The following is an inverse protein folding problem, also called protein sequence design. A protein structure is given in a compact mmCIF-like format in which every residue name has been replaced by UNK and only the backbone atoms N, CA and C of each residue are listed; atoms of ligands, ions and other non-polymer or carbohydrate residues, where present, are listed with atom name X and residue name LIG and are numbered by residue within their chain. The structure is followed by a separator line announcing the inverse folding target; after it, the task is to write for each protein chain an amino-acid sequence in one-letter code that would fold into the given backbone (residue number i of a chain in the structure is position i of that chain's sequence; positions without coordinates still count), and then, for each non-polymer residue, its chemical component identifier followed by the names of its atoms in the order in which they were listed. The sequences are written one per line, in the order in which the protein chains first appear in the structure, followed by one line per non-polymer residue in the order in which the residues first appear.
data_IF_259051990163
#
_entry.id   IF_259051990163
#
_cell.length_a   1.000
_cell.length_b   1.000
_cell.length_c   1.000
_cell.angle_alpha   90.00
_cell.angle_beta   90.00
_cell.angle_gamma   90.00
#
_symmetry.space_group_name_H-M   'P 1'
#
loop_
_entity.id
_entity.type
_entity.pdbx_description
1 polymer ?
#
# COMPACT_ATOMS: atom_id res chain seq x y z
N UNK A 1 -2.19 -19.20 3.99
CA UNK A 1 -1.75 -18.25 5.51
C UNK A 1 -2.94 -17.53 5.64
N UNK A 2 -3.19 -17.08 6.65
CA UNK A 2 -4.13 -16.31 7.34
C UNK A 2 -3.58 -15.24 7.80
N UNK A 3 -3.84 -13.87 7.00
CA UNK A 3 -3.34 -12.49 7.02
C UNK A 3 -4.96 -11.72 7.99
N UNK A 4 -4.25 -11.05 9.04
CA UNK A 4 -5.35 -9.93 9.96
C UNK A 4 -5.08 -8.94 9.37
N UNK A 5 -6.10 -8.34 8.78
CA UNK A 5 -6.03 -6.81 8.44
C UNK A 5 -7.42 -5.98 9.79
N UNK A 6 -6.58 -4.89 9.63
CA UNK A 6 -7.44 -4.08 10.84
C UNK A 6 -7.19 -2.31 10.07
N UNK A 7 -8.52 -2.33 9.64
CA UNK A 7 -8.75 -1.16 8.83
C UNK A 7 -9.41 -0.18 9.67
N UNK A 8 -8.82 1.24 10.24
CA UNK A 8 -9.60 2.48 10.92
C UNK A 8 -9.77 3.44 10.19
N UNK A 9 -10.64 4.31 10.57
CA UNK A 9 -11.25 5.47 9.79
C UNK A 9 -11.64 6.26 10.69
N UNK A 10 -11.13 7.45 10.37
CA UNK A 10 -11.13 9.07 11.53
C UNK A 10 -12.15 9.99 11.00
N UNK A 11 -12.56 10.62 11.84
CA UNK A 11 -13.54 11.89 11.39
C UNK A 11 -12.92 12.76 10.78
N UNK A 12 -11.32 13.04 10.77
CA UNK A 12 -10.66 13.89 9.93
C UNK A 12 -10.66 13.78 8.33
N UNK A 13 -11.79 14.58 7.46
CA UNK A 13 -11.31 15.16 6.42
C UNK A 13 -10.06 15.33 5.92
N UNK A 14 -9.55 13.68 4.64
CA UNK A 14 -8.84 14.18 4.36
C UNK A 14 -8.62 13.84 2.63
N UNK A 15 -7.68 14.53 2.02
CA UNK A 15 -7.23 14.40 0.55
C UNK A 15 -6.02 13.33 0.55
N UNK A 16 -6.19 13.08 -0.44
CA UNK A 16 -4.64 12.17 -1.10
C UNK A 16 -3.22 13.41 -1.02
N UNK A 17 -3.02 14.11 -0.95
CA UNK A 17 -1.97 15.20 -1.33
C UNK A 17 -1.36 15.21 0.19
N UNK A 18 -2.48 15.37 1.11
CA UNK A 18 -2.35 15.16 2.65
C UNK A 18 -1.78 14.19 3.45
N UNK A 19 -2.03 12.64 2.94
CA UNK A 19 -1.63 11.96 3.36
C UNK A 19 -0.39 11.66 4.59
N UNK A 20 1.03 12.31 3.65
CA UNK A 20 2.41 12.47 4.24
C UNK A 20 1.79 13.28 5.28
N UNK A 21 1.39 14.52 5.64
CA UNK A 21 1.30 14.70 7.05
C UNK A 21 0.02 14.15 7.78
N UNK A 22 -0.66 13.23 7.16
CA UNK A 22 -1.39 12.34 7.88
C UNK A 22 -0.69 11.50 8.98
N UNK A 23 0.18 11.00 7.77
CA UNK A 23 1.10 10.27 8.53
C UNK A 23 1.63 10.12 9.22
N UNK A 24 2.46 11.33 9.36
CA UNK A 24 3.50 12.19 10.57
C UNK A 24 2.77 12.38 11.99
N UNK A 25 1.76 13.51 11.53
CA UNK A 25 0.35 13.87 13.20
C UNK A 25 0.47 12.31 13.16
N UNK A 26 0.10 11.23 13.04
CA UNK A 26 -0.31 9.84 13.60
C UNK A 26 0.81 9.17 14.24
N UNK A 27 2.00 9.69 13.29
CA UNK A 27 3.27 8.53 13.93
C UNK A 27 3.66 9.52 15.31
N UNK A 28 3.36 10.84 15.25
CA UNK A 28 3.89 11.66 16.76
C UNK A 28 2.77 11.05 17.85
N UNK A 29 1.49 11.06 17.35
CA UNK A 29 0.59 10.38 18.88
C UNK A 29 0.96 9.62 19.01
N UNK A 30 1.24 8.29 18.29
CA UNK A 30 1.14 6.81 18.62
C UNK A 30 2.72 6.43 19.23
N UNK A 31 3.52 7.37 18.93
CA UNK A 31 4.94 6.89 19.43
C UNK A 31 5.74 6.55 18.39
N UNK A 32 7.24 7.49 18.54
CA UNK A 32 8.17 6.77 17.32
C UNK A 32 8.87 5.72 18.09
N UNK A 33 8.35 4.70 19.37
CA UNK A 33 8.94 3.64 19.76
C UNK A 33 8.60 2.43 18.52
N UNK A 34 7.77 2.73 17.71
CA UNK A 34 6.78 2.01 16.86
C UNK A 34 7.49 2.23 15.20
N UNK A 35 8.86 1.48 14.62
CA UNK A 35 9.66 1.91 13.66
C UNK A 35 8.32 1.49 12.44
N UNK A 36 7.42 0.72 12.63
CA UNK A 36 6.61 -0.14 12.03
C UNK A 36 5.44 1.94 11.48
N UNK A 37 5.25 2.80 12.67
CA UNK A 37 4.45 3.65 12.04
C UNK A 37 5.42 4.67 10.85
N UNK A 38 6.47 5.14 11.38
CA UNK A 38 7.53 5.79 10.22
C UNK A 38 8.23 5.24 9.38
N UNK A 39 8.93 4.07 9.82
CA UNK A 39 9.84 2.99 8.52
C UNK A 39 11.00 3.79 8.83
N UNK A 40 11.48 4.46 9.91
CA UNK A 40 12.93 5.53 10.24
C UNK A 40 13.32 3.84 11.10
N UNK A 41 14.74 4.66 11.39
CA UNK A 41 15.29 3.64 12.28
C UNK A 41 15.26 5.05 13.53
N UNK A 42 15.49 4.58 14.78
CA UNK A 42 15.93 5.39 15.60
C UNK A 42 17.53 5.48 16.01
N UNK A 43 17.37 6.85 15.45
CA UNK A 43 18.93 7.33 15.54
C UNK A 43 19.68 7.39 14.56
N UNK A 44 19.15 7.45 13.66
CA UNK A 44 20.13 6.87 12.07
C UNK A 44 19.03 7.67 11.17
N UNK A 45 19.49 8.30 9.69
CA UNK A 45 19.46 8.90 8.37
C UNK A 45 18.71 7.24 7.45
N UNK A 46 19.18 6.09 8.18
CA UNK A 46 18.69 4.98 7.27
C UNK A 46 17.00 4.49 7.09
N UNK A 47 16.92 5.04 5.90
CA UNK A 47 15.38 4.19 5.63
C UNK A 47 15.61 2.89 5.79
N UNK A 48 14.38 2.40 6.42
CA UNK A 48 14.32 0.82 6.88
C UNK A 48 13.46 0.22 5.24
N UNK A 49 14.20 -0.75 4.73
CA UNK A 49 13.83 -1.04 3.41
C UNK A 49 12.76 -2.79 3.84
N UNK A 50 11.58 -2.23 3.71
CA UNK A 50 10.93 -3.78 3.99
C UNK A 50 9.40 -2.98 3.69
N UNK A 51 8.41 -4.03 2.90
CA UNK A 51 7.40 -4.06 3.17
C UNK A 51 6.80 -3.02 4.01
N UNK A 52 5.90 -2.07 4.23
CA UNK A 52 4.74 -1.14 5.11
C UNK A 52 3.74 -2.01 5.44
N UNK A 53 3.98 -2.34 7.00
CA UNK A 53 2.76 -3.49 7.05
C UNK A 53 1.83 -2.20 8.03
N UNK A 54 2.58 -0.45 8.10
CA UNK A 54 1.19 -0.22 8.29
C UNK A 54 0.95 1.37 7.29
N UNK A 55 -0.53 1.16 6.64
CA UNK A 55 -0.51 2.09 5.24
C UNK A 55 -1.78 3.17 5.50
N UNK A 56 -1.40 4.65 5.04
CA UNK A 56 -2.04 5.61 5.45
C UNK A 56 -2.84 5.70 4.64
N UNK A 57 -3.86 6.42 4.49
CA UNK A 57 -5.00 6.29 3.36
C UNK A 57 -5.98 7.58 3.36
N UNK A 58 -6.21 7.71 2.08
CA UNK A 58 -8.06 8.65 2.03
C UNK A 58 -8.73 7.25 1.73
N UNK A 59 -10.40 7.06 3.02
CA UNK A 59 -11.15 6.02 2.61
C UNK A 59 -12.65 7.49 2.92
N UNK A 60 -13.50 7.46 1.37
CA UNK A 60 -14.33 7.98 1.66
C UNK A 60 -14.03 9.37 1.75
N UNK A 61 -12.91 10.39 1.88
CA UNK A 61 -13.00 11.61 1.73
C UNK A 61 -12.20 12.07 3.30
N UNK A 62 -12.11 10.93 3.93
CA UNK A 62 -11.77 10.73 5.44
C UNK A 62 -10.04 9.91 5.34
N UNK A 63 -9.10 10.58 6.67
CA UNK A 63 -8.28 9.89 7.22
C UNK A 63 -7.89 8.56 7.67
N UNK A 64 -7.46 7.57 6.82
CA UNK A 64 -7.58 5.96 7.17
C UNK A 64 -6.45 5.34 7.72
N UNK A 65 -6.27 4.35 8.58
CA UNK A 65 -5.09 3.59 8.57
C UNK A 65 -5.34 2.14 8.46
N UNK A 66 -4.95 1.48 7.78
CA UNK A 66 -4.38 -0.28 7.36
C UNK A 66 -3.19 -1.00 8.02
N UNK A 67 -3.58 -1.55 8.76
CA UNK A 67 -2.84 -2.23 9.36
C UNK A 67 -2.77 -3.70 9.06
N UNK A 68 -1.91 -4.29 8.64
CA UNK A 68 -1.36 -6.02 8.62
C UNK A 68 -0.71 -7.04 9.17
N UNK A 69 -1.56 -7.97 9.99
CA UNK A 69 -0.43 -9.30 10.62
C UNK A 69 0.20 -8.84 11.89
N UNK A 70 1.35 -8.42 11.88
CA UNK A 70 2.04 -7.84 13.14
C UNK A 70 1.56 -6.76 13.38
N UNK A 71 1.24 -5.64 12.55
CA UNK A 71 1.27 -4.71 13.06
C UNK A 71 -0.16 -4.09 12.86
N UNK A 72 -1.17 -4.88 13.35
CA UNK A 72 -2.56 -4.92 13.60
C UNK A 72 -2.56 -4.51 15.26
N UNK A 73 -1.48 -5.05 15.98
CA UNK A 73 -2.00 -5.20 17.38
C UNK A 73 -1.16 -3.63 17.80
N UNK A 74 -0.10 -3.20 17.00
CA UNK A 74 0.59 -1.81 17.47
C UNK A 74 -0.55 -1.07 17.03
N UNK A 75 -1.46 -1.02 15.84
CA UNK A 75 -2.51 0.31 15.62
C UNK A 75 -3.51 0.21 17.13
N UNK A 76 -3.82 -1.28 17.51
CA UNK A 76 -5.00 -1.90 18.43
C UNK A 76 -4.38 -0.67 19.48
N UNK A 77 -2.97 -0.96 19.62
CA UNK A 77 -2.55 -0.40 21.37
C UNK A 77 -2.39 1.29 21.03
N UNK A 78 -1.95 1.91 19.93
CA UNK A 78 -1.89 2.93 19.82
C UNK A 78 -3.79 4.01 19.63
N UNK A 79 -4.41 2.96 19.23
CA UNK A 79 -5.93 3.79 19.52
C UNK A 79 -6.51 3.39 20.62
N UNK A 80 -6.02 2.44 21.86
CA UNK A 80 -6.17 2.57 23.01
C UNK A 80 -5.85 3.31 24.20
N UNK A 81 -5.36 4.75 23.22
CA UNK A 81 -4.67 6.06 23.77
C UNK A 81 -5.74 6.67 24.66
N UNK A 82 -5.46 7.36 25.70
CA UNK A 82 -6.77 8.17 26.12
C UNK A 82 -7.44 9.32 25.87
N UNK A 83 -6.32 9.76 24.29
CA UNK A 83 -6.42 11.29 24.05
C UNK A 83 -5.68 11.02 22.27
N UNK A 84 -6.58 10.95 21.55
CA UNK A 84 -6.56 11.10 19.70
C UNK A 84 -6.30 12.50 19.76
N UNK A 85 -5.00 13.29 19.94
CA UNK A 85 -4.98 14.61 19.87
C UNK A 85 -3.81 14.91 18.82
N UNK A 86 -4.01 15.05 17.79
CA UNK A 86 -3.03 15.19 16.30
C UNK A 86 -2.82 16.48 16.43
N UNK A 87 -1.33 17.13 16.11
CA UNK A 87 -0.95 17.93 15.70
C UNK A 87 -1.12 18.17 13.97
N UNK A 88 -2.33 18.96 13.69
CA UNK A 88 -3.10 19.45 12.30
C UNK A 88 -2.46 20.91 11.80
N UNK A 89 -2.01 21.05 10.84
CA UNK A 89 -1.82 22.96 10.42
C UNK A 89 -1.29 23.35 11.57
N UNK A 90 -0.13 22.93 12.46
CA UNK A 90 0.25 23.75 13.34
C UNK A 90 -0.38 24.20 15.00
N UNK A 91 -1.31 23.03 14.75
CA UNK A 91 -2.38 23.20 16.09
C UNK A 91 -3.01 21.96 16.61
N UNK A 92 -3.20 21.82 17.59
CA UNK A 92 -3.69 20.43 18.22
C UNK A 92 -5.17 20.72 17.75
N UNK A 93 -5.24 19.39 17.24
CA UNK A 93 -6.86 18.41 17.07
C UNK A 93 -7.15 17.35 17.16
N UNK A 94 -8.05 17.34 18.07
CA UNK A 94 -9.19 16.17 18.90
C UNK A 94 -9.57 15.51 17.45
N UNK A 95 -8.94 13.87 17.23
CA UNK A 95 -9.82 13.42 15.86
C UNK A 95 -10.77 11.63 16.72
N UNK A 96 -11.57 11.79 15.90
CA UNK A 96 -12.75 11.07 16.27
C UNK A 96 -12.60 9.19 15.48
N UNK A 97 -12.91 8.13 15.95
CA UNK A 97 -12.78 7.15 14.92
C UNK A 97 -14.08 7.13 14.95
N UNK A 98 -14.37 6.89 13.11
CA UNK A 98 -16.08 6.70 12.71
C UNK A 98 -15.99 5.34 12.61
N UNK A 99 -14.71 4.25 11.90
CA UNK A 99 -15.11 2.98 11.58
C UNK A 99 -13.93 2.62 12.19
N UNK A 100 -14.15 1.08 12.30
CA UNK A 100 -12.98 0.13 13.26
C UNK A 100 -13.24 -1.59 12.54
N UNK A 101 -12.75 -2.25 11.55
CA UNK A 101 -12.75 -3.24 11.28
C UNK A 101 -11.41 -4.16 11.02
N UNK A 102 -11.53 -5.16 11.99
CA UNK A 102 -10.37 -6.50 12.28
C UNK A 102 -11.05 -7.46 11.15
N UNK A 103 -10.88 -8.07 9.94
CA UNK A 103 -11.15 -9.10 9.03
C UNK A 103 -9.85 -9.92 8.83
N UNK A 104 -10.00 -11.51 8.62
CA UNK A 104 -8.76 -12.60 7.94
C UNK A 104 -9.40 -12.85 7.02
N UNK A 105 -8.45 -12.85 6.33
CA UNK A 105 -8.21 -13.55 4.88
C UNK A 105 -7.35 -14.26 4.70
N UNK A 106 -7.89 -15.57 4.13
CA UNK A 106 -6.64 -16.59 3.48
C UNK A 106 -6.08 -16.30 2.40
N UNK A 107 -4.37 -16.13 2.42
CA UNK A 107 -3.79 -15.97 1.44
C UNK A 107 -3.45 -17.21 0.80
N UNK A 108 -3.86 -17.86 -0.52
CA UNK A 108 -3.12 -18.70 -0.77
C UNK A 108 -2.98 -18.49 -2.57
N UNK A 109 -2.39 -19.34 -3.12
CA UNK A 109 -2.44 -19.80 -4.58
C UNK A 109 -3.31 -20.63 -5.30
N UNK A 110 -4.23 -20.23 -6.09
CA UNK A 110 -5.13 -20.88 -6.55
C UNK A 110 -5.12 -21.58 -8.00
N UNK A 111 -5.71 -22.49 -8.55
CA UNK A 111 -6.13 -23.34 -9.72
C UNK A 111 -6.31 -21.80 -10.44
N UNK A 112 -7.17 -20.98 -10.66
CA UNK A 112 -7.54 -20.20 -11.45
C UNK A 112 -7.13 -18.87 -10.99
N UNK A 113 -7.10 -18.18 -12.17
CA UNK A 113 -6.87 -16.14 -12.07
C UNK A 113 -7.69 -15.61 -11.40
N UNK A 114 -7.41 -14.87 -10.49
CA UNK A 114 -8.27 -13.72 -10.17
C UNK A 114 -7.45 -12.17 -11.17
N UNK A 115 -8.67 -11.55 -11.07
CA UNK A 115 -8.41 -10.43 -11.53
C UNK A 115 -8.47 -9.05 -10.93
N UNK A 116 -7.38 -8.34 -10.71
CA UNK A 116 -6.98 -7.32 -10.30
C UNK A 116 -6.48 -6.08 -10.50
N UNK A 117 -7.22 -4.74 -10.44
CA UNK A 117 -7.19 -3.41 -11.04
C UNK A 117 -6.30 -3.02 -9.76
N UNK A 118 -4.77 -2.33 -10.32
CA UNK A 118 -3.81 -1.55 -9.50
C UNK A 118 -4.30 -0.14 -9.73
N UNK A 119 -4.43 0.54 -8.81
CA UNK A 119 -4.46 2.41 -9.14
C UNK A 119 -3.24 2.49 -8.30
N UNK A 120 -2.90 3.93 -9.17
CA UNK A 120 -1.67 4.92 -8.78
C UNK A 120 -0.57 4.40 -8.71
N UNK A 121 -0.08 2.94 -9.53
CA UNK A 121 1.13 2.00 -9.37
C UNK A 121 2.77 2.87 -9.42
N UNK A 122 3.15 2.95 -8.49
CA UNK A 122 4.65 3.66 -9.09
C UNK A 122 5.79 2.11 -9.06
N UNK A 123 5.94 1.82 -10.43
CA UNK A 123 6.52 0.55 -10.42
C UNK A 123 8.10 0.54 -10.23
N UNK A 124 8.67 1.60 -10.41
CA UNK A 124 10.01 1.98 -10.85
C UNK A 124 10.94 2.50 -9.68
N UNK A 125 11.99 1.44 -9.56
CA UNK A 125 13.45 2.26 -9.14
C UNK A 125 14.10 2.84 -10.00
N UNK A 126 15.23 3.26 -9.96
CA UNK A 126 16.12 3.81 -11.13
C UNK A 126 16.43 3.15 -12.03
N UNK A 127 16.87 1.66 -11.40
CA UNK A 127 17.17 0.91 -12.29
C UNK A 127 16.02 0.11 -13.26
N UNK A 128 15.00 -0.11 -13.05
CA UNK A 128 14.01 -0.20 -13.99
C UNK A 128 12.98 0.91 -14.48
N UNK A 129 13.33 2.04 -14.34
CA UNK A 129 13.08 3.21 -14.88
C UNK A 129 14.02 3.62 -15.96
N UNK A 130 15.33 3.16 -16.15
CA UNK A 130 16.10 2.96 -17.09
C UNK A 130 15.52 2.09 -17.85
N UNK A 131 15.24 0.55 -17.35
CA UNK A 131 15.03 -0.32 -18.57
C UNK A 131 13.70 0.28 -19.53
N UNK A 132 12.69 0.57 -19.27
CA UNK A 132 11.52 1.48 -19.00
C UNK A 132 11.81 2.19 -20.27
N UNK A 133 12.64 2.84 -19.99
CA UNK A 133 12.93 4.21 -21.17
C UNK A 133 13.86 3.61 -22.40
N UNK A 134 14.42 2.73 -22.08
CA UNK A 134 15.19 2.02 -23.23
C UNK A 134 14.71 0.21 -23.82
N UNK A 135 13.41 -0.36 -23.35
CA UNK A 135 12.35 -0.59 -24.06
C UNK A 135 11.91 -0.27 -25.26
N UNK A 136 12.66 -1.68 -26.27
CA UNK A 136 12.51 -0.77 -27.35
C UNK A 136 11.21 -1.63 -28.27
N UNK A 137 9.86 -1.40 -27.57
CA UNK A 137 8.88 -2.04 -28.02
C UNK A 137 7.16 -1.98 -26.84
N UNK A 138 6.11 -1.63 -27.26
CA UNK A 138 5.42 -1.84 -26.44
C UNK A 138 5.04 -3.43 -25.47
N UNK A 139 5.54 -4.45 -26.63
CA UNK A 139 5.81 -5.76 -26.08
C UNK A 139 6.89 -6.08 -24.61
N UNK A 140 7.80 -5.10 -25.10
CA UNK A 140 8.82 -5.54 -23.98
C UNK A 140 8.80 -4.26 -22.82
N UNK A 141 7.68 -3.71 -22.70
CA UNK A 141 7.29 -2.59 -21.31
C UNK A 141 6.11 -3.42 -21.00
N UNK A 142 5.33 -4.30 -21.58
CA UNK A 142 4.81 -5.00 -20.55
C UNK A 142 5.19 -6.05 -20.03
N UNK A 143 5.99 -6.76 -20.39
CA UNK A 143 6.47 -7.97 -20.09
C UNK A 143 7.49 -7.22 -18.54
N UNK A 144 7.94 -6.00 -19.08
CA UNK A 144 8.52 -5.07 -17.23
C UNK A 144 7.63 -5.38 -16.38
N UNK A 145 6.62 -4.54 -16.95
CA UNK A 145 5.41 -4.34 -15.83
C UNK A 145 4.89 -5.36 -15.31
N UNK A 146 4.87 -6.56 -16.23
CA UNK A 146 4.37 -7.78 -15.65
C UNK A 146 5.62 -8.32 -14.31
N UNK A 147 6.64 -8.20 -15.12
CA UNK A 147 7.56 -8.77 -13.96
C UNK A 147 7.71 -8.19 -13.07
N UNK A 148 7.48 -6.70 -12.65
CA UNK A 148 7.49 -5.74 -11.27
C UNK A 148 6.50 -6.30 -10.45
N UNK A 149 5.23 -6.24 -11.16
CA UNK A 149 4.14 -6.84 -10.03
C UNK A 149 4.11 -7.86 -9.94
N UNK A 150 4.64 -8.88 -10.62
CA UNK A 150 5.18 -10.00 -9.67
C UNK A 150 6.27 -9.72 -8.89
N UNK A 151 7.48 -9.17 -9.05
CA UNK A 151 8.44 -9.00 -8.01
C UNK A 151 7.59 -8.25 -6.48
N UNK A 152 6.64 -6.84 -6.52
CA UNK A 152 5.93 -6.58 -5.60
C UNK A 152 4.85 -7.48 -5.06
N UNK A 153 4.88 -8.00 -5.84
CA UNK A 153 3.41 -9.30 -5.18
C UNK A 153 4.74 -10.29 -4.19
N UNK A 154 5.59 -10.42 -4.52
CA UNK A 154 6.42 -11.22 -4.11
C UNK A 154 7.23 -9.93 -2.60
N UNK A 155 7.91 -9.13 -2.68
CA UNK A 155 7.74 -8.25 -1.98
C UNK A 155 6.76 -8.11 -0.80
N UNK A 156 5.29 -7.88 -0.90
CA UNK A 156 4.20 -7.86 -0.10
C UNK A 156 4.03 -9.26 0.58
N UNK A 157 4.36 -10.67 -0.08
CA UNK A 157 4.12 -11.95 0.49
C UNK A 157 4.91 -11.78 1.79
N UNK A 158 6.15 -11.65 1.14
CA UNK A 158 7.68 -11.69 2.00
C UNK A 158 7.01 -10.70 3.41
N UNK A 159 6.92 -9.35 3.41
CA UNK A 159 6.44 -8.37 4.24
C UNK A 159 5.69 -8.88 5.18
N UNK A 160 4.70 -9.88 4.81
CA UNK A 160 3.77 -10.20 5.76
C UNK A 160 3.56 -11.72 6.01
N UNK A 161 5.01 -12.23 5.92
CA UNK A 161 5.38 -13.32 6.35
C UNK A 161 5.05 -14.94 5.45
N UNK A 162 4.40 -14.51 4.32
CA UNK A 162 3.67 -15.76 3.08
C UNK A 162 5.13 -15.74 2.44
N UNK A 163 4.78 -17.16 2.43
CA UNK A 163 5.79 -18.05 1.62
C UNK A 163 4.60 -18.68 0.69
N UNK A 164 4.94 -18.34 -0.92
CA UNK A 164 4.00 -18.77 -1.52
C UNK A 164 3.82 -20.06 -2.05
N UNK A 165 3.25 -21.00 -2.04
CA UNK A 165 3.78 -22.50 -2.03
C UNK A 165 4.09 -22.92 -2.94
N UNK A 166 4.16 -21.99 -4.24
CA UNK A 166 4.49 -22.70 -5.62
C UNK A 166 5.04 -21.59 -6.64
N UNK A 167 5.03 -21.51 -7.49
CA UNK A 167 4.97 -20.75 -9.13
C UNK A 167 3.64 -19.97 -9.27
N UNK A 168 3.49 -18.99 -9.99
CA UNK A 168 2.58 -18.30 -9.89
C UNK A 168 2.54 -17.05 -11.15
N UNK A 169 1.84 -16.53 -12.03
CA UNK A 169 1.74 -15.98 -13.03
C UNK A 169 1.02 -14.73 -12.83
N UNK A 170 1.39 -13.86 -13.98
CA UNK A 170 0.92 -12.34 -13.82
C UNK A 170 0.89 -11.95 -15.28
N UNK A 171 -0.17 -11.55 -15.56
CA UNK A 171 -0.65 -11.47 -16.98
C UNK A 171 -1.30 -9.96 -17.12
N UNK A 172 -0.83 -9.13 -17.47
CA UNK A 172 -1.28 -7.78 -17.72
C UNK A 172 -2.18 -7.37 -18.85
N UNK A 173 -3.55 -7.30 -18.40
CA UNK A 173 -5.03 -6.99 -19.18
C UNK A 173 -5.07 -6.06 -19.65
N UNK A 174 -5.34 -4.84 -18.90
CA UNK A 174 -5.02 -3.61 -19.10
C UNK A 174 -4.40 -2.38 -19.15
N UNK A 175 -4.08 -1.58 -19.73
CA UNK A 175 -3.32 -0.62 -19.30
C UNK A 175 -4.09 0.97 -18.86
N UNK A 176 -4.60 1.38 -18.49
CA UNK A 176 -6.09 2.03 -18.30
C UNK A 176 -5.22 3.50 -18.55
N UNK A 177 -4.39 3.82 -17.76
CA UNK A 177 -3.91 5.39 -17.35
C UNK A 177 -2.10 5.09 -17.59
N UNK A 178 -1.62 6.25 -18.08
CA UNK A 178 -0.18 6.20 -17.77
C UNK A 178 0.08 7.88 -17.16
N UNK A 179 0.30 8.31 -16.29
CA UNK A 179 0.89 9.51 -15.73
C UNK A 179 1.95 9.82 -14.65
N UNK A 180 2.02 10.83 -14.02
CA UNK A 180 3.00 11.47 -12.71
C UNK A 180 2.29 11.60 -11.79
N UNK A 181 2.95 11.06 -10.70
CA UNK A 181 2.85 11.50 -9.33
C UNK A 181 3.72 11.94 -8.48
N UNK A 182 3.88 12.62 -7.99
CA UNK A 182 5.15 13.44 -6.38
C UNK A 182 4.60 11.81 -5.82
N UNK A 183 6.52 11.96 -5.18
CA UNK A 183 6.19 11.12 -4.14
C UNK A 183 7.54 11.78 -3.89
N UNK A 184 7.22 12.57 -2.53
CA UNK A 184 7.92 13.20 -1.96
C UNK A 184 8.16 14.67 -3.04
N UNK A 185 9.42 15.48 -3.39
CA UNK A 185 9.73 16.09 -4.29
C UNK A 185 9.59 15.54 -6.03
N UNK A 186 9.57 14.54 -6.07
CA UNK A 186 9.96 13.40 -7.13
C UNK A 186 9.07 13.65 -8.11
N UNK A 187 8.85 13.90 -9.49
CA UNK A 187 7.54 13.32 -10.07
C UNK A 187 7.81 11.67 -10.93
N UNK A 188 7.01 11.13 -10.70
CA UNK A 188 7.35 9.63 -10.54
C UNK A 188 6.40 9.20 -11.95
N UNK A 189 6.87 8.04 -12.88
CA UNK A 189 5.61 7.60 -13.60
C UNK A 189 4.91 6.70 -12.96
N UNK A 190 3.17 6.95 -12.97
CA UNK A 190 2.18 6.21 -12.00
C UNK A 190 1.50 5.72 -13.14
N UNK A 191 0.86 4.51 -12.91
CA UNK A 191 -0.15 3.46 -14.11
C UNK A 191 -1.65 3.46 -13.33
N UNK A 192 -2.74 3.27 -13.78
CA UNK A 192 -3.53 2.53 -13.15
C UNK A 192 -4.06 1.43 -14.34
N UNK A 193 -4.12 -0.03 -14.09
CA UNK A 193 -3.92 -1.16 -14.98
C UNK A 193 -4.87 -1.84 -14.16
N UNK A 194 -5.28 -2.91 -15.40
CA UNK A 194 -5.84 -4.19 -14.76
C UNK A 194 -4.69 -5.35 -15.03
N UNK A 195 -4.32 -6.51 -14.11
CA UNK A 195 -3.73 -7.55 -14.17
C UNK A 195 -4.42 -8.78 -13.61
N UNK A 196 -4.05 -10.19 -13.95
CA UNK A 196 -4.49 -11.85 -13.44
C UNK A 196 -3.40 -11.92 -12.27
N UNK A 197 -3.98 -12.73 -12.40
CA UNK A 197 -2.47 -13.92 -11.14
C UNK A 197 -3.33 -14.41 -10.07
N UNK A 198 -2.83 -16.02 -9.82
CA UNK A 198 -3.47 -17.36 -9.57
C UNK A 198 -3.05 -16.56 -8.12
N UNK A 199 -2.44 -15.51 -7.29
CA UNK A 199 -2.90 -15.39 -6.30
C UNK A 199 -3.99 -14.88 -5.53
N UNK A 200 -4.59 -15.64 -4.55
CA UNK A 200 -5.46 -14.58 -4.08
C UNK A 200 -4.87 -13.42 -2.85
N UNK A 201 -5.21 -12.64 -3.37
CA UNK A 201 -4.88 -11.27 -2.02
C UNK A 201 -5.80 -10.43 -1.90
N UNK A 202 -6.00 -10.14 -0.83
CA UNK A 202 -7.04 -9.60 -0.71
C UNK A 202 -7.15 -7.95 -1.15
N UNK A 203 -8.49 -7.54 -0.94
CA UNK A 203 -8.42 -5.86 -1.42
C UNK A 203 -8.14 -4.94 0.05
N UNK A 204 -7.24 -4.11 -0.95
CA UNK A 204 -6.82 -3.02 -0.50
C UNK A 204 -4.96 -3.28 -0.39
N UNK A 205 -4.32 -4.31 -0.75
CA UNK A 205 -3.25 -4.31 -0.55
C UNK A 205 -2.34 -3.23 -1.33
N UNK A 206 -1.39 -2.48 -0.71
CA UNK A 206 -0.76 -1.85 -1.61
C UNK A 206 0.48 -2.58 -2.19
N UNK A 207 0.96 -1.96 -3.14
CA UNK A 207 2.20 -2.60 -4.37
C UNK A 207 2.67 -1.43 -5.21
N UNK A 208 4.21 -2.01 -5.03
CA UNK A 208 5.21 -0.71 -5.54
C UNK A 208 5.62 0.07 -4.58
N UNK A 209 6.20 1.46 -5.30
CA UNK A 209 6.80 2.57 -4.27
C UNK A 209 5.54 3.05 -3.95
N UNK A 210 5.84 3.83 -2.63
CA UNK A 210 4.97 4.95 -1.77
C UNK A 210 3.73 4.49 -1.50
N UNK A 211 3.88 3.21 -0.83
CA UNK A 211 2.61 1.52 -0.19
C UNK A 211 2.08 2.52 0.91
N UNK A 212 2.92 2.82 1.54
CA UNK A 212 2.70 3.80 2.84
C UNK A 212 1.95 5.01 3.11
N UNK A 213 1.97 5.57 1.47
CA UNK A 213 1.76 7.16 1.16
C UNK A 213 0.80 6.66 0.75
N UNK A 214 0.00 5.60 0.55
CA UNK A 214 -1.66 5.15 0.00
C UNK A 214 -1.81 5.38 -1.68
N UNK A 215 0.07 4.96 -2.29
CA UNK A 215 0.19 4.38 -3.44
C UNK A 215 0.01 2.77 -3.98
N UNK A 216 -0.51 2.36 -5.37
CA UNK A 216 -0.48 1.15 -5.60
C UNK A 216 -1.84 0.21 -4.90
N UNK A 217 -3.20 0.78 -4.40
CA UNK A 217 -3.86 -0.03 -4.27
C UNK A 217 -4.43 -0.72 -5.37
N UNK A 218 -4.68 -1.92 -4.57
CA UNK A 218 -5.09 -3.14 -5.17
C UNK A 218 -6.08 -3.35 -4.89
N UNK A 219 -7.03 -3.75 -6.01
CA UNK A 219 -8.62 -4.00 -5.94
C UNK A 219 -8.94 -5.13 -6.54
N UNK A 220 -9.62 -5.98 -6.27
CA UNK A 220 -10.43 -7.25 -6.61
C UNK A 220 -11.49 -6.58 -7.69
N UNK A 221 -11.42 -7.14 -8.99
CA UNK A 221 -12.27 -6.93 -10.22
C UNK A 221 -13.48 -7.52 -9.84
N UNK A 222 -15.09 -7.24 -9.55
CA UNK A 222 -15.78 -8.18 -9.74
C UNK A 222 -16.24 -8.27 -10.72
N UNK A 223 -17.07 -9.90 -11.13
CA UNK A 223 -17.66 -9.82 -12.54
C UNK A 223 -18.64 -8.70 -12.98
N UNK A 224 -18.51 -8.21 -12.18
CA UNK A 224 -19.50 -7.06 -12.62
C UNK A 224 -19.15 -5.25 -13.22
N UNK A 225 -17.88 -5.85 -13.03
CA UNK A 225 -16.67 -4.38 -13.37
C UNK A 225 -16.45 -5.08 -14.54
N UNK A 226 -16.48 -5.79 -15.54
CA UNK A 226 -15.98 -6.55 -16.70
C UNK A 226 -16.91 -5.84 -17.65
#
# INVERSE_FOLDING_TARGET
MNLSILAATFDLPLESRDIPRWRSAWAEMAGFEHDRFHNHKPGDEGVIYRYPLVQYRVRRGRAAIMALDQATMDVQQALTAKAWEITWDYQPLEIGLEDLRLETYELHLDRQSHEYRLRSYLPFNDRNFDRWNKAPNLIARIRLLESLIAGHLLNFATGVGWKIPGRFDVELLHLDRAYTRPLHEIQRPAFDLVFKTNLFVPAGIGLGKGVSHGYGLLLPMRKEDI
#
